data_IF_899041224175
#
_entry.id   IF_899041224175
#
_cell.length_a   1.000
_cell.length_b   1.000
_cell.length_c   1.000
_cell.angle_alpha   90.00
_cell.angle_beta   90.00
_cell.angle_gamma   90.00
#
_symmetry.space_group_name_H-M   'P 1'
#
loop_
_entity.id
_entity.type
_entity.pdbx_description
1 polymer ?
#
# COMPACT_ATOMS: atom_id res chain seq x y z
N UNK A 1 11.06 -10.11 -19.49
CA UNK A 1 11.51 -10.62 -17.77
C UNK A 1 12.65 -9.29 -17.58
N UNK A 2 12.55 -8.43 -17.05
CA UNK A 2 13.12 -7.36 -16.62
C UNK A 2 14.05 -7.54 -15.66
N UNK A 3 15.16 -7.67 -15.58
CA UNK A 3 16.28 -8.16 -14.71
C UNK A 3 15.94 -7.44 -12.99
N UNK A 4 16.64 -8.44 -12.19
CA UNK A 4 16.70 -7.35 -11.37
C UNK A 4 17.73 -6.46 -10.57
N UNK A 5 18.09 -5.71 -12.11
CA UNK A 5 19.26 -4.87 -11.96
C UNK A 5 18.63 -3.56 -12.48
N UNK A 6 17.43 -3.42 -12.72
CA UNK A 6 16.80 -2.45 -12.62
C UNK A 6 15.35 -1.70 -12.10
N UNK A 7 15.50 -2.36 -10.80
CA UNK A 7 14.81 -1.89 -9.52
C UNK A 7 15.22 -0.82 -8.72
N UNK A 8 14.62 0.56 -8.62
CA UNK A 8 14.64 1.68 -7.70
C UNK A 8 15.19 1.10 -6.30
N UNK A 9 16.18 1.86 -5.96
CA UNK A 9 15.78 1.63 -4.14
C UNK A 9 14.92 2.48 -3.51
N UNK A 10 14.28 1.97 -3.02
CA UNK A 10 12.73 2.06 -2.13
C UNK A 10 13.39 2.33 -0.94
N UNK A 11 12.47 3.59 0.05
CA UNK A 11 12.62 3.74 1.74
C UNK A 11 11.05 3.41 1.98
N UNK A 12 9.96 3.08 1.85
CA UNK A 12 9.15 3.05 1.98
C UNK A 12 7.60 2.14 0.97
N UNK A 13 7.02 1.48 1.82
CA UNK A 13 6.32 0.44 0.49
C UNK A 13 4.90 1.00 1.21
N UNK A 14 3.83 1.54 -0.04
CA UNK A 14 2.53 1.70 0.22
C UNK A 14 1.39 0.73 -0.66
N UNK A 15 0.20 0.66 0.24
CA UNK A 15 -0.67 -0.53 -0.10
C UNK A 15 -2.32 0.01 -0.32
N UNK A 16 -2.65 -0.41 -0.97
CA UNK A 16 -3.97 0.00 -1.28
C UNK A 16 -5.12 -0.95 -1.47
N UNK A 17 -5.94 -1.45 -1.20
CA UNK A 17 -6.84 -2.53 -1.17
C UNK A 17 -8.32 -2.35 -0.46
N UNK A 18 -9.39 -3.38 -1.32
CA UNK A 18 -10.51 -3.11 -0.84
C UNK A 18 -11.33 -4.39 -0.40
N UNK A 19 -12.53 -4.90 -1.45
CA UNK A 19 -13.00 -5.77 -1.33
C UNK A 19 -12.28 -7.39 -2.27
N UNK A 20 -12.06 -8.04 -1.48
CA UNK A 20 -10.56 -9.55 -1.41
C UNK A 20 -8.97 -9.13 -1.00
N UNK A 21 -9.48 -7.78 -0.02
CA UNK A 21 -8.04 -7.26 0.11
C UNK A 21 -7.29 -8.10 1.30
N UNK A 22 -7.84 -8.64 2.22
CA UNK A 22 -7.59 -9.20 3.72
C UNK A 22 -6.87 -10.43 2.72
N UNK A 23 -7.24 -11.40 1.43
CA UNK A 23 -6.47 -12.61 1.09
C UNK A 23 -5.36 -12.06 0.07
N UNK A 24 -5.74 -11.23 -0.47
CA UNK A 24 -4.65 -10.81 -1.13
C UNK A 24 -3.44 -10.07 -0.32
N UNK A 25 -3.43 -9.16 0.86
CA UNK A 25 -2.26 -8.60 1.78
C UNK A 25 -1.87 -10.04 2.23
N UNK A 26 -2.48 -10.84 2.94
CA UNK A 26 -1.59 -12.46 3.39
C UNK A 26 -1.37 -12.90 2.28
N UNK A 27 -1.38 -12.68 1.17
CA UNK A 27 -0.83 -13.11 0.45
C UNK A 27 0.44 -12.98 0.07
N UNK A 28 0.58 -11.79 -0.08
CA UNK A 28 2.16 -10.98 -0.21
C UNK A 28 3.11 -10.38 0.96
N UNK A 29 2.41 -10.38 1.92
CA UNK A 29 2.96 -9.95 3.56
C UNK A 29 3.11 -11.32 4.13
N UNK A 30 2.16 -12.43 3.78
CA UNK A 30 3.06 -13.58 4.75
C UNK A 30 4.25 -14.39 4.54
N UNK A 31 4.93 -14.22 3.23
CA UNK A 31 6.02 -14.75 2.72
C UNK A 31 7.28 -14.21 3.34
N UNK A 32 7.05 -12.83 3.68
CA UNK A 32 8.22 -11.64 3.75
C UNK A 32 8.95 -11.93 5.74
N UNK A 33 10.19 -12.13 5.62
CA UNK A 33 10.75 -12.99 6.66
C UNK A 33 10.93 -12.23 7.92
N UNK A 34 11.02 -12.31 9.17
CA UNK A 34 11.16 -11.55 10.13
C UNK A 34 12.90 -10.46 9.87
N UNK A 35 12.64 -9.45 10.43
CA UNK A 35 13.57 -8.61 9.88
C UNK A 35 13.29 -7.91 8.83
N UNK A 36 12.25 -7.96 8.03
CA UNK A 36 11.85 -7.70 6.68
C UNK A 36 12.33 -5.98 7.35
N UNK A 37 12.68 -5.03 6.45
CA UNK A 37 13.66 -3.93 6.95
C UNK A 37 12.24 -2.35 6.48
N UNK A 38 11.95 -2.52 5.39
CA UNK A 38 10.82 -1.38 4.97
C UNK A 38 9.58 -1.36 5.48
N UNK A 39 9.10 -0.37 6.11
CA UNK A 39 7.93 0.09 6.49
C UNK A 39 7.05 -0.03 5.65
N UNK A 40 5.50 -0.69 5.54
CA UNK A 40 4.62 -0.88 4.73
C UNK A 40 3.39 -0.15 5.37
N UNK A 41 2.83 0.35 5.02
CA UNK A 41 1.77 1.39 5.06
C UNK A 41 0.31 0.81 4.12
N UNK A 42 -0.41 0.51 5.07
CA UNK A 42 -2.04 -0.19 4.23
C UNK A 42 -3.01 0.57 4.65
N UNK A 43 -3.80 1.19 3.59
CA UNK A 43 -5.32 1.27 3.54
C UNK A 43 -5.94 -0.11 3.25
N UNK A 44 -6.81 -0.22 3.78
CA UNK A 44 -7.91 -1.27 3.65
C UNK A 44 -9.00 -1.17 3.54
N UNK A 45 -10.17 -0.81 2.86
CA UNK A 45 -11.69 0.06 3.07
C UNK A 45 -11.94 -1.55 3.61
N UNK A 46 -12.89 -0.82 4.77
CA UNK A 46 -13.31 -2.05 5.40
C UNK A 46 -15.01 -1.45 5.47
N UNK A 47 -15.93 -2.03 5.68
CA UNK A 47 -17.44 -1.80 5.77
C UNK A 47 -17.30 -1.15 7.03
N UNK A 48 -18.19 0.11 7.86
CA UNK A 48 -18.35 1.19 8.66
C UNK A 48 -18.17 0.00 10.15
N UNK A 49 -17.00 -0.05 10.44
CA UNK A 49 -16.53 -0.96 11.78
C UNK A 49 -16.09 0.67 12.14
N UNK A 50 -16.49 0.76 13.79
CA UNK A 50 -15.67 1.50 14.37
C UNK A 50 -14.33 1.12 14.86
N UNK A 51 -13.89 -0.02 15.15
CA UNK A 51 -12.86 -0.94 15.64
C UNK A 51 -12.67 -1.64 13.57
N UNK A 52 -11.24 -1.60 13.69
CA UNK A 52 -10.08 -2.94 12.98
C UNK A 52 -9.84 -3.58 14.01
N UNK A 53 -9.96 -5.01 14.03
CA UNK A 53 -9.09 -6.08 13.93
C UNK A 53 -8.41 -6.38 13.45
N UNK A 54 -7.68 -5.58 12.18
CA UNK A 54 -6.54 -6.02 11.05
C UNK A 54 -5.15 -6.25 11.82
N UNK A 55 -4.83 -5.41 13.04
CA UNK A 55 -3.67 -5.46 13.50
C UNK A 55 -3.51 -6.65 14.34
N UNK A 56 -4.91 -7.23 14.72
CA UNK A 56 -4.79 -8.40 16.13
C UNK A 56 -4.44 -9.90 14.73
N UNK A 57 -5.45 -9.55 13.49
CA UNK A 57 -5.91 -10.77 12.15
C UNK A 57 -4.02 -10.55 11.66
N UNK A 58 -3.20 -9.92 11.60
CA UNK A 58 -1.82 -10.04 10.79
C UNK A 58 -1.15 -10.33 11.94
N UNK A 59 -1.19 -9.72 12.70
CA UNK A 59 -0.16 -9.82 14.01
C UNK A 59 0.22 -11.48 14.12
N UNK A 60 -0.56 -12.28 13.71
CA UNK A 60 -0.48 -13.67 14.17
C UNK A 60 -0.44 -14.29 12.66
N UNK A 61 -0.09 -14.03 11.47
CA UNK A 61 0.16 -14.18 10.22
C UNK A 61 0.93 -13.76 9.39
N UNK A 62 1.72 -12.98 10.01
CA UNK A 62 3.17 -11.98 9.22
C UNK A 62 4.22 -11.86 10.40
N UNK A 63 5.65 -12.05 9.70
CA UNK A 63 6.32 -11.99 10.71
C UNK A 63 6.82 -10.19 10.73
N UNK A 64 6.48 -9.86 10.63
CA UNK A 64 6.62 -8.09 10.63
C UNK A 64 5.61 -7.18 12.24
N UNK A 65 6.06 -6.82 13.06
CA UNK A 65 5.57 -5.95 13.51
C UNK A 65 5.06 -5.47 12.85
N UNK A 66 3.33 -5.31 13.93
CA UNK A 66 2.28 -5.16 13.08
C UNK A 66 1.36 -3.87 14.12
N UNK A 67 0.57 -2.73 13.58
CA UNK A 67 0.40 -1.83 14.51
C UNK A 67 -0.48 -1.33 13.67
N UNK A 68 -1.72 -0.22 13.90
CA UNK A 68 -2.30 0.89 13.78
C UNK A 68 -1.43 2.45 13.32
N UNK A 69 -2.20 3.01 12.58
CA UNK A 69 -1.08 4.38 12.08
C UNK A 69 -1.70 5.35 13.60
N UNK A 70 -0.83 5.83 13.94
CA UNK A 70 -1.19 6.63 15.04
C UNK A 70 -0.84 8.65 14.63
N UNK A 71 -1.80 9.37 14.98
CA UNK A 71 -1.55 10.37 14.64
C UNK A 71 -0.46 11.07 15.16
N UNK A 72 0.93 12.05 14.37
CA UNK A 72 2.20 12.62 14.59
C UNK A 72 3.05 11.33 15.20
N UNK A 73 2.83 10.02 14.77
CA UNK A 73 4.07 8.69 15.52
C UNK A 73 4.84 8.84 14.08
N UNK A 74 5.75 8.89 13.86
CA UNK A 74 7.19 8.50 12.75
C UNK A 74 7.29 6.98 12.67
N UNK A 75 7.34 6.68 11.40
CA UNK A 75 7.20 5.62 10.65
C UNK A 75 8.96 5.19 10.91
N UNK A 76 8.29 3.52 11.66
CA UNK A 76 9.54 3.06 12.05
C UNK A 76 10.06 1.61 10.97
N UNK A 77 11.01 1.62 10.46
CA UNK A 77 11.56 0.11 9.84
C UNK A 77 10.67 -0.41 10.16
N UNK A 78 10.85 -1.74 9.44
CA UNK A 78 10.15 -3.44 9.71
C UNK A 78 9.00 -2.85 10.65
N UNK A 79 7.74 -2.41 10.25
CA UNK A 79 7.05 -2.05 10.43
C UNK A 79 5.44 -2.12 9.70
N UNK A 80 4.69 -2.54 9.89
CA UNK A 80 3.08 -2.69 8.94
C UNK A 80 1.88 -2.14 9.67
N UNK A 81 2.19 -0.73 9.01
CA UNK A 81 0.88 0.06 9.41
C UNK A 81 -0.51 -0.34 8.56
N UNK A 82 -1.16 -0.24 9.85
CA UNK A 82 -2.44 -0.25 8.97
C UNK A 82 -3.36 1.15 9.20
N UNK A 83 -4.14 1.69 8.19
CA UNK A 83 -4.68 2.80 8.48
C UNK A 83 -6.26 2.86 9.60
N UNK A 84 -5.89 3.71 10.71
CA UNK A 84 -7.26 3.87 11.76
C UNK A 84 -8.41 4.25 10.57
N UNK A 85 -9.40 3.34 11.20
CA UNK A 85 -10.94 3.40 10.89
C UNK A 85 -11.37 4.88 11.16
N UNK A 86 -12.20 5.58 10.23
CA UNK A 86 -13.21 6.79 10.08
C UNK A 86 -11.63 8.12 9.91
N UNK A 87 -10.87 8.03 9.69
CA UNK A 87 -9.90 8.96 9.33
C UNK A 87 -9.09 8.16 8.04
N UNK A 88 -8.80 9.91 7.62
CA UNK A 88 -7.26 9.76 6.46
C UNK A 88 -6.58 9.45 6.89
N UNK A 89 -5.83 9.11 6.40
CA UNK A 89 -3.94 8.59 6.67
C UNK A 89 -3.27 9.34 5.36
N UNK A 90 -2.42 10.15 6.15
CA UNK A 90 -1.15 10.80 5.10
C UNK A 90 0.28 10.71 5.66
N UNK A 91 1.20 10.74 4.78
CA UNK A 91 2.38 10.69 5.44
C UNK A 91 2.74 12.06 5.61
N UNK A 92 3.33 12.86 6.41
CA UNK A 92 4.00 13.80 6.36
C UNK A 92 5.78 14.19 5.54
N UNK A 93 6.23 15.21 5.26
CA UNK A 93 8.06 15.22 5.16
C UNK A 93 8.89 14.91 5.83
N UNK A 94 8.34 14.96 7.24
CA UNK A 94 9.07 14.59 8.19
C UNK A 94 9.11 12.80 8.66
N UNK A 95 8.57 12.26 8.10
CA UNK A 95 7.96 10.92 7.58
C UNK A 95 7.64 10.45 9.24
N UNK A 96 6.32 11.16 9.65
CA UNK A 96 5.63 11.15 10.46
C UNK A 96 3.87 10.96 9.83
N UNK A 97 2.71 10.27 10.57
CA UNK A 97 1.61 10.16 10.24
C UNK A 97 0.75 11.12 10.58
N UNK A 98 -0.07 12.02 9.73
CA UNK A 98 -1.11 12.43 9.68
C UNK A 98 -2.75 12.24 9.63
N UNK A 99 -3.45 12.20 10.27
CA UNK A 99 -4.88 11.91 10.70
C UNK A 99 -6.01 12.55 10.18
N UNK A 100 -6.82 13.10 9.48
CA UNK A 100 -7.89 13.91 8.90
C UNK A 100 -9.07 13.31 9.49
N UNK A 101 -10.08 14.19 9.06
CA UNK A 101 -11.67 13.96 9.19
C UNK A 101 -12.00 14.24 7.80
N UNK A 102 -11.30 15.14 6.74
CA UNK A 102 -12.00 15.25 5.51
C UNK A 102 -13.05 14.76 5.22
N UNK A 103 -13.57 15.45 3.74
CA UNK A 103 -14.48 14.59 3.71
C UNK A 103 -14.28 13.28 2.90
N UNK A 104 -15.44 11.86 2.94
CA UNK A 104 -14.99 10.95 2.09
C UNK A 104 -14.70 10.78 0.69
N UNK A 105 -13.58 10.49 0.53
CA UNK A 105 -13.21 10.16 -1.22
C UNK A 105 -13.66 8.79 -1.46
N UNK A 106 -13.96 8.41 -2.86
CA UNK A 106 -14.79 7.33 -3.01
C UNK A 106 -15.83 6.84 -2.38
N UNK A 107 -16.60 7.57 -1.21
CA UNK A 107 -17.28 6.93 -0.40
C UNK A 107 -16.38 6.50 0.98
N UNK A 108 -14.75 6.76 0.84
CA UNK A 108 -14.31 6.03 1.79
C UNK A 108 -13.63 6.91 2.76
N UNK A 109 -13.52 6.19 3.92
CA UNK A 109 -12.74 6.97 4.95
C UNK A 109 -12.08 5.97 5.58
N UNK A 110 -10.66 5.64 5.89
CA UNK A 110 -9.33 6.06 4.93
C UNK A 110 -9.82 6.02 3.69
N UNK A 111 -9.43 6.59 2.37
CA UNK A 111 -9.20 6.50 1.47
C UNK A 111 -7.66 6.46 0.98
N UNK A 112 -7.53 5.39 -0.29
CA UNK A 112 -6.04 5.02 -0.67
C UNK A 112 -5.74 5.95 -1.79
N UNK A 113 -6.24 7.03 -2.54
CA UNK A 113 -5.62 8.06 -2.62
C UNK A 113 -5.14 8.94 -2.08
N UNK A 114 -5.28 9.31 -0.62
CA UNK A 114 -5.12 10.31 0.20
C UNK A 114 -3.58 9.65 1.04
N UNK A 115 -3.41 8.15 0.84
CA UNK A 115 -1.88 8.04 1.51
C UNK A 115 -1.13 7.56 0.29
N UNK A 116 -1.61 7.61 -0.76
CA UNK A 116 -0.58 7.13 -1.93
C UNK A 116 -0.11 8.84 -2.52
N UNK A 117 -1.15 9.82 -2.72
CA UNK A 117 -0.68 11.49 -2.91
C UNK A 117 0.24 11.93 -1.96
N UNK A 118 -0.21 11.55 -0.31
CA UNK A 118 0.96 11.91 0.95
C UNK A 118 2.06 11.53 0.50
N UNK A 119 2.27 10.15 0.68
CA UNK A 119 3.27 9.11 0.71
C UNK A 119 4.48 9.67 -0.39
N UNK A 120 3.72 9.98 -2.04
CA UNK A 120 4.12 10.47 -3.05
C UNK A 120 4.62 11.72 -2.81
N UNK A 121 4.36 12.82 -2.51
CA UNK A 121 5.15 14.24 -1.60
C UNK A 121 6.31 13.80 -0.58
N UNK A 122 6.00 12.84 0.01
CA UNK A 122 6.55 12.57 1.33
C UNK A 122 8.25 11.79 0.45
N UNK A 123 8.03 10.89 -0.11
CA UNK A 123 9.37 10.20 -0.51
C UNK A 123 9.46 10.36 -2.28
N UNK A 124 8.81 10.31 -2.78
CA UNK A 124 9.23 10.60 -4.63
C UNK A 124 9.72 9.56 -4.82
N UNK A 125 10.78 9.41 -5.80
CA UNK A 125 11.03 8.24 -6.23
C UNK A 125 11.41 7.21 -5.38
N UNK A 126 11.70 7.45 -4.26
CA UNK A 126 12.17 6.46 -3.01
C UNK A 126 10.73 5.72 -2.77
N UNK A 127 9.59 5.76 -3.04
CA UNK A 127 8.25 5.31 -2.55
C UNK A 127 8.18 4.41 -4.08
N UNK A 128 7.75 2.77 -3.07
CA UNK A 128 7.11 2.04 -4.00
C UNK A 128 5.52 1.82 -3.50
N UNK A 129 4.57 1.92 -4.90
CA UNK A 129 2.96 1.93 -4.28
C UNK A 129 2.25 0.64 -4.93
N UNK A 130 1.57 0.07 -4.36
CA UNK A 130 0.92 -1.05 -4.47
C UNK A 130 -0.83 -1.09 -4.43
N UNK A 131 -1.61 -1.37 -5.98
CA UNK A 131 -2.99 -1.58 -5.50
C UNK A 131 -3.67 -2.96 -6.03
N UNK A 132 -3.89 -3.11 -5.43
CA UNK A 132 -4.29 -4.89 -5.60
C UNK A 132 -5.86 -4.46 -5.65
N UNK A 133 -6.73 -5.57 -5.50
CA UNK A 133 -8.45 -6.15 -5.70
C UNK A 133 -9.05 -4.97 -4.69
N UNK A 134 -10.32 -4.53 -5.47
CA UNK A 134 -10.96 -3.59 -4.97
C UNK A 134 -12.22 -3.32 -5.69
N UNK A 135 -13.17 -3.08 -5.31
CA UNK A 135 -14.92 -2.33 -6.03
C UNK A 135 -14.87 -1.03 -6.51
N UNK A 136 -13.84 -0.21 -6.41
CA UNK A 136 -14.22 1.12 -6.29
C UNK A 136 -12.88 1.54 -7.35
N UNK A 137 -12.98 2.79 -7.55
CA UNK A 137 -11.65 3.54 -8.11
C UNK A 137 -10.52 4.36 -7.50
N UNK A 138 -10.94 3.93 -6.02
CA UNK A 138 -9.94 4.60 -5.08
C UNK A 138 -8.67 4.32 -5.09
N UNK A 139 -7.64 4.69 -5.17
CA UNK A 139 -5.88 4.62 -5.21
C UNK A 139 -5.26 4.98 -6.27
N UNK A 140 -6.38 4.91 -7.63
CA UNK A 140 -5.85 5.06 -9.03
C UNK A 140 -5.50 6.44 -9.57
N UNK A 141 -5.92 7.31 -8.70
CA UNK A 141 -5.25 8.94 -9.08
C UNK A 141 -4.47 9.18 -8.48
N UNK A 142 -4.14 8.68 -6.95
CA UNK A 142 -3.12 8.72 -6.34
C UNK A 142 -1.47 7.80 -6.71
N UNK A 143 -2.11 6.95 -6.72
CA UNK A 143 -1.11 5.66 -8.20
C UNK A 143 -0.14 6.23 -9.33
N UNK A 144 -1.06 7.42 -10.00
CA UNK A 144 -0.75 8.26 -11.45
C UNK A 144 -0.02 9.04 -10.54
N UNK A 145 -0.43 9.55 -9.16
CA UNK A 145 0.88 11.03 -8.68
C UNK A 145 1.91 10.11 -8.31
N UNK A 146 1.97 9.21 -7.50
CA UNK A 146 3.23 7.59 -7.16
C UNK A 146 3.56 8.12 -8.78
N UNK A 147 3.39 7.47 -9.58
CA UNK A 147 4.07 7.46 -10.66
C UNK A 147 4.94 8.97 -11.29
N UNK A 148 4.09 10.11 -11.47
CA UNK A 148 4.35 11.19 -11.59
C UNK A 148 5.86 11.90 -10.85
N UNK A 149 5.50 11.24 -9.71
CA UNK A 149 6.93 12.16 -8.48
C UNK A 149 8.63 11.19 -8.70
N UNK A 150 8.15 9.57 -9.48
CA UNK A 150 8.86 8.98 -9.95
C UNK A 150 8.95 7.67 -9.34
N UNK A 151 7.87 7.77 -8.12
CA UNK A 151 7.51 6.11 -7.41
C UNK A 151 7.72 5.07 -8.04
N UNK A 152 7.83 3.76 -7.97
CA UNK A 152 7.88 2.53 -8.19
C UNK A 152 6.10 2.40 -8.14
N UNK A 153 5.52 1.89 -9.38
CA UNK A 153 3.73 1.33 -9.07
C UNK A 153 3.37 0.23 -9.91
N UNK A 154 3.00 -0.57 -8.75
CA UNK A 154 2.62 -1.79 -9.35
C UNK A 154 1.12 -2.22 -8.79
N UNK A 155 0.47 -3.18 -9.92
CA UNK A 155 -1.29 -3.24 -10.22
C UNK A 155 -1.02 -4.39 -10.21
N UNK A 156 -2.11 -5.10 -9.20
CA UNK A 156 -2.35 -6.71 -8.77
C UNK A 156 -3.06 -6.96 -10.69
N UNK A 157 -2.82 -7.95 -11.44
CA UNK A 157 -3.00 -8.32 -12.43
C UNK A 157 -5.10 -8.01 -12.46
N UNK A 158 -5.29 -7.67 -13.01
CA UNK A 158 -6.85 -7.51 -13.13
C UNK A 158 -7.22 -8.94 -13.52
N UNK A 159 -6.57 -10.23 -14.08
CA UNK A 159 -7.51 -11.31 -14.32
C UNK A 159 -7.56 -12.08 -13.35
N UNK A 160 -7.03 -11.85 -11.98
CA UNK A 160 -6.42 -13.16 -10.96
C UNK A 160 -6.62 -12.20 -9.80
N UNK A 161 -7.42 -11.21 -9.84
CA UNK A 161 -7.98 -10.27 -9.05
C UNK A 161 -9.26 -10.41 -8.42
N UNK A 162 -9.45 -10.92 -7.21
CA UNK A 162 -10.99 -10.93 -6.81
C UNK A 162 -12.18 -10.06 -7.21
N UNK A 163 -11.61 -9.05 -7.26
CA UNK A 163 -12.45 -8.00 -7.65
C UNK A 163 -11.37 -6.92 -8.45
N UNK A 164 -12.16 -6.79 -10.33
CA UNK A 164 -10.79 -6.35 -10.86
C UNK A 164 -11.47 -4.80 -10.97
N UNK A 165 -12.53 -4.21 -10.48
CA UNK A 165 -12.76 -2.31 -10.64
C UNK A 165 -11.71 -1.85 -10.30
N UNK A 166 -11.05 -1.93 -9.23
CA UNK A 166 -9.92 -1.34 -8.99
C UNK A 166 -8.32 -1.39 -8.97
N UNK A 167 -8.64 -2.81 -9.95
CA UNK A 167 -6.91 -2.41 -10.86
C UNK A 167 -7.11 -2.04 -12.08
N UNK A 168 -8.02 -2.37 -13.25
CA UNK A 168 -8.93 -1.67 -13.91
C UNK A 168 -8.84 -0.22 -14.10
N UNK A 169 -9.21 0.12 -13.07
CA UNK A 169 -9.60 1.86 -12.63
C UNK A 169 -7.95 2.09 -12.89
N UNK A 170 -6.86 1.89 -12.33
CA UNK A 170 -5.36 2.20 -12.25
C UNK A 170 -5.16 2.05 -13.42
N UNK A 171 -5.33 1.25 -14.61
CA UNK A 171 -4.68 1.16 -16.07
C UNK A 171 -5.03 1.91 -16.60
N UNK A 172 -6.96 2.55 -16.30
CA UNK A 172 -7.28 3.60 -17.00
C UNK A 172 -6.96 4.71 -17.10
N UNK A 173 -6.11 5.26 -15.95
CA UNK A 173 -5.62 6.56 -15.50
C UNK A 173 -4.42 6.48 -15.88
N UNK A 174 -3.71 5.15 -15.81
CA UNK A 174 -1.79 5.46 -16.34
C UNK A 174 -1.63 4.41 -16.60
N UNK A 175 -0.14 3.96 -17.05
CA UNK A 175 0.85 3.30 -17.68
C UNK A 175 1.56 2.59 -16.16
N UNK A 176 1.17 1.47 -15.24
CA UNK A 176 1.70 1.04 -14.24
C UNK A 176 3.81 0.66 -14.64
N UNK A 177 4.55 0.90 -13.72
CA UNK A 177 5.60 0.11 -13.80
C UNK A 177 5.45 -1.67 -14.13
N UNK A 178 4.64 -2.24 -13.46
CA UNK A 178 4.11 -3.70 -13.39
C UNK A 178 2.55 -3.93 -13.22
N UNK A 179 2.45 -4.72 -13.73
CA UNK A 179 1.22 -5.59 -13.70
C UNK A 179 1.44 -6.45 -13.22
N UNK A 180 1.37 -7.44 -12.41
CA UNK A 180 1.22 -8.27 -11.68
C UNK A 180 0.61 -9.42 -11.02
N UNK A 181 1.13 -10.88 -11.32
CA UNK A 181 0.05 -11.92 -10.40
C UNK A 181 0.28 -11.37 -8.92
N UNK A 182 -0.43 -11.99 -8.01
CA UNK A 182 -0.04 -11.64 -6.50
C UNK A 182 0.86 -12.06 -5.97
N UNK A 183 0.84 -13.14 -6.44
CA UNK A 183 2.16 -14.29 -5.64
C UNK A 183 4.14 -13.26 -6.48
N UNK A 184 3.70 -12.90 -7.34
CA UNK A 184 4.99 -12.26 -7.85
C UNK A 184 5.12 -10.69 -7.68
N UNK A 185 4.29 -9.91 -7.19
CA UNK A 185 4.02 -9.00 -6.17
C UNK A 185 4.82 -8.86 -4.81
N UNK A 186 4.51 -10.25 -4.51
CA UNK A 186 5.36 -10.71 -2.72
C UNK A 186 6.58 -11.13 -3.33
N UNK A 187 6.86 -11.42 -4.25
CA UNK A 187 8.36 -11.78 -4.49
C UNK A 187 9.07 -10.22 -4.98
N UNK A 188 8.11 -9.21 -5.61
CA UNK A 188 8.76 -8.31 -5.44
C UNK A 188 9.17 -7.05 -5.04
N UNK A 189 8.11 -7.59 -3.67
CA UNK A 189 8.34 -6.88 -2.26
C UNK A 189 9.86 -7.56 -1.51
N UNK A 190 10.35 -8.80 -1.95
CA UNK A 190 11.41 -9.40 -1.34
C UNK A 190 12.64 -8.58 -1.84
N UNK A 191 12.37 -8.54 -3.26
CA UNK A 191 13.81 -7.86 -3.95
C UNK A 191 13.91 -6.26 -3.83
N UNK A 192 12.81 -5.77 -3.73
CA UNK A 192 12.79 -4.08 -2.90
C UNK A 192 13.80 -4.19 -1.62
N UNK A 193 13.14 -5.25 -0.57
CA UNK A 193 14.13 -5.31 0.11
C UNK A 193 15.71 -5.24 0.50
N UNK A 194 15.78 -6.49 -0.74
CA UNK A 194 17.37 -6.57 -0.62
C UNK A 194 17.81 -5.31 -1.58
N UNK A 195 17.70 -4.63 -2.11
CA UNK A 195 18.14 -3.23 -2.71
C UNK A 195 18.49 -2.25 -1.72
N UNK A 196 17.60 -2.16 -0.73
CA UNK A 196 17.16 -1.09 0.27
C UNK A 196 18.71 -1.35 1.22
N UNK A 197 18.85 -2.53 1.04
CA UNK A 197 19.77 -2.97 2.16
C UNK A 197 21.19 -3.26 1.86
#
# INVERSE_FOLDING_TARGET
MNSAADLPSVEAIVIGASAGGVEALLSILSPLREGFVLPIIVVLHLPDERRSHLADVFSRRVAMRVVEAHDKSLIEAGTLYFATPGYHLSVERDRSFSLSLEDRVHYSRPAIDFLFSSAADAYGPALAAVLLTGANRDGASGLAEVKQRGGLTIVQDPKEAQVATMPLAALDVHQPDHVLPINDIGRLLVELERIAC
#
